data_IF_609286479370
#
_entry.id   IF_609286479370
#
_cell.length_a   1.000
_cell.length_b   1.000
_cell.length_c   1.000
_cell.angle_alpha   90.00
_cell.angle_beta   90.00
_cell.angle_gamma   90.00
#
_symmetry.space_group_name_H-M   'P 1'
#
loop_
_entity.id
_entity.type
_entity.pdbx_description
1 polymer ?
#
# COMPACT_ATOMS: atom_id res chain seq x y z
N UNK A 1 -5.88 -26.57 18.57
CA UNK A 1 -5.60 -25.60 17.23
C UNK A 1 -7.01 -25.08 16.22
N UNK A 2 -6.70 -23.93 16.22
CA UNK A 2 -7.93 -23.55 15.41
C UNK A 2 -7.57 -24.07 13.81
N UNK A 3 -8.51 -24.90 13.05
CA UNK A 3 -8.29 -25.52 12.09
C UNK A 3 -8.95 -23.95 10.96
N UNK A 4 -8.56 -23.43 10.35
CA UNK A 4 -8.67 -22.23 9.46
C UNK A 4 -8.63 -22.98 8.24
N UNK A 5 -10.39 -22.55 7.81
CA UNK A 5 -10.75 -23.00 6.09
C UNK A 5 -9.29 -23.17 5.15
N UNK A 6 -9.40 -23.99 4.23
CA UNK A 6 -8.45 -23.75 2.90
C UNK A 6 -8.91 -22.20 2.51
N UNK A 7 -9.89 -21.07 2.50
CA UNK A 7 -9.90 -19.99 2.09
C UNK A 7 -9.49 -19.23 3.25
N UNK A 8 -9.39 -18.98 4.18
CA UNK A 8 -8.86 -18.27 5.46
C UNK A 8 -7.24 -18.11 4.87
N UNK A 9 -6.54 -19.76 4.89
CA UNK A 9 -5.18 -19.91 4.67
C UNK A 9 -4.81 -19.37 3.23
N UNK A 10 -5.63 -19.54 2.14
CA UNK A 10 -5.24 -19.01 0.97
C UNK A 10 -5.35 -16.96 0.93
N UNK A 11 -6.29 -16.50 1.70
CA UNK A 11 -6.32 -15.30 2.05
C UNK A 11 -4.70 -14.57 2.69
N UNK A 12 -4.76 -15.68 3.73
CA UNK A 12 -3.33 -15.25 4.42
C UNK A 12 -2.20 -15.32 3.48
N UNK A 13 -1.53 -16.80 2.90
CA UNK A 13 -0.53 -16.37 1.50
C UNK A 13 -1.07 -15.22 0.75
N UNK A 14 -2.04 -14.64 0.06
CA UNK A 14 -2.13 -13.50 -0.44
C UNK A 14 -1.63 -12.20 0.33
N UNK A 15 -2.17 -12.12 1.61
CA UNK A 15 -1.66 -11.47 1.75
C UNK A 15 -0.06 -11.04 2.26
N UNK A 16 0.53 -12.48 2.90
CA UNK A 16 2.02 -12.72 2.63
C UNK A 16 2.92 -11.87 1.43
N UNK A 17 2.07 -12.45 0.12
CA UNK A 17 2.71 -12.44 -0.85
C UNK A 17 2.37 -10.90 -1.61
N UNK A 18 1.44 -10.27 -1.35
CA UNK A 18 1.16 -8.55 -1.38
C UNK A 18 2.01 -7.75 -0.44
N UNK A 19 2.37 -8.34 0.79
CA UNK A 19 3.42 -8.03 1.82
C UNK A 19 5.15 -7.92 1.22
N UNK A 20 5.20 -9.32 0.75
CA UNK A 20 6.70 -8.98 0.30
C UNK A 20 6.79 -8.22 -1.16
N UNK A 21 5.79 -8.56 -2.02
CA UNK A 21 5.91 -7.33 -3.47
C UNK A 21 6.34 -5.81 -2.87
N UNK A 22 5.16 -5.32 -1.92
CA UNK A 22 5.40 -4.74 -1.27
C UNK A 22 7.22 -3.84 -0.98
N UNK A 23 7.39 -4.79 -0.47
CA UNK A 23 8.91 -4.52 0.27
C UNK A 23 10.31 -4.58 -0.87
N UNK A 24 9.92 -5.86 -1.81
CA UNK A 24 11.01 -5.36 -2.90
C UNK A 24 10.80 -4.43 -3.94
N UNK A 25 9.39 -3.52 -4.00
CA UNK A 25 9.57 -2.11 -4.02
C UNK A 25 9.70 -1.54 -4.20
N UNK A 26 10.03 -1.25 -2.46
CA UNK A 26 10.22 -0.34 -1.64
C UNK A 26 11.77 -0.43 -1.28
N UNK A 27 12.30 -1.67 -1.54
CA UNK A 27 14.29 -1.78 -1.52
C UNK A 27 14.64 -1.69 -2.63
N UNK A 28 14.25 -1.41 -3.48
CA UNK A 28 14.78 -1.11 -4.56
C UNK A 28 15.43 0.58 -5.07
N UNK A 29 16.27 1.45 -4.49
CA UNK A 29 16.46 2.65 -4.55
C UNK A 29 15.34 4.30 -5.23
N UNK A 30 14.46 3.67 -4.73
CA UNK A 30 12.57 4.04 -5.03
C UNK A 30 13.29 5.15 -3.44
N UNK A 31 12.63 6.27 -3.76
CA UNK A 31 11.99 6.74 -2.41
C UNK A 31 11.37 6.18 -1.50
N UNK A 32 10.91 6.78 -0.08
CA UNK A 32 10.23 6.51 0.94
C UNK A 32 9.01 6.57 0.02
N UNK A 33 9.11 8.41 -0.48
CA UNK A 33 8.11 8.51 -1.35
C UNK A 33 7.18 7.73 -2.32
N UNK A 34 8.08 7.23 -3.12
CA UNK A 34 7.44 6.27 -4.34
C UNK A 34 7.39 5.27 -4.15
N UNK A 35 7.82 4.55 -2.99
CA UNK A 35 7.48 3.38 -2.33
C UNK A 35 5.48 3.44 -1.73
N UNK A 36 5.65 4.55 -0.86
CA UNK A 36 4.47 5.15 -0.22
C UNK A 36 3.08 5.07 -1.14
N UNK A 37 3.41 5.83 -2.46
CA UNK A 37 2.33 6.43 -3.46
C UNK A 37 2.30 4.96 -4.04
N UNK A 38 3.27 4.23 -4.40
CA UNK A 38 2.92 3.15 -5.37
C UNK A 38 1.84 1.73 -4.73
N UNK A 39 2.31 1.52 -3.63
CA UNK A 39 1.22 0.86 -2.33
C UNK A 39 -0.30 1.73 -2.22
N UNK A 40 -0.36 3.14 -2.27
CA UNK A 40 -1.42 3.66 -1.96
C UNK A 40 -2.11 3.44 -3.56
N UNK A 41 -1.37 3.64 -4.34
CA UNK A 41 -1.81 3.14 -6.25
C UNK A 41 -2.27 1.55 -6.08
N UNK A 42 -1.67 1.06 -5.74
CA UNK A 42 -2.63 -0.53 -5.55
C UNK A 42 -3.69 -0.29 -4.91
N UNK A 43 -3.97 0.35 -4.07
CA UNK A 43 -5.22 -0.06 -3.46
C UNK A 43 -5.16 0.11 -2.05
N UNK A 44 -3.90 0.25 -1.19
CA UNK A 44 -3.62 -0.26 0.20
C UNK A 44 -3.86 1.00 0.98
N UNK A 45 -4.90 0.46 2.37
CA UNK A 45 -4.92 1.97 2.81
C UNK A 45 -3.67 2.13 3.56
N UNK A 46 -3.95 3.40 4.47
CA UNK A 46 -2.46 3.90 5.44
C UNK A 46 -2.30 3.34 6.33
N UNK A 47 -2.75 2.49 6.85
CA UNK A 47 -2.00 1.49 7.89
C UNK A 47 -1.82 0.42 7.38
N UNK A 48 -2.03 -0.03 6.66
CA UNK A 48 -1.36 -1.33 5.60
C UNK A 48 -0.19 -1.11 5.10
N UNK A 49 0.12 0.29 4.81
CA UNK A 49 1.48 0.73 4.29
C UNK A 49 2.04 1.31 5.00
N UNK A 50 1.60 1.51 6.14
CA UNK A 50 2.80 1.86 7.42
C UNK A 50 2.93 0.89 8.02
N UNK A 51 2.39 -0.39 8.13
CA UNK A 51 2.51 -1.72 9.12
C UNK A 51 3.75 -2.10 7.85
N UNK A 52 3.96 -2.13 6.37
CA UNK A 52 4.69 -2.40 5.34
C UNK A 52 5.87 -1.69 5.52
N UNK A 53 6.13 -0.70 5.56
CA UNK A 53 7.08 0.03 5.34
C UNK A 53 7.66 0.13 6.67
N UNK A 54 6.78 -0.07 7.89
CA UNK A 54 8.05 0.18 8.99
C UNK A 54 7.62 1.59 9.72
N UNK A 55 6.82 2.66 9.55
CA UNK A 55 6.61 3.79 9.76
C UNK A 55 5.47 4.47 10.24
N UNK A 56 5.83 5.39 10.63
CA UNK A 56 4.24 6.31 11.16
C UNK A 56 3.28 6.43 10.11
N UNK A 57 2.14 6.26 10.60
CA UNK A 57 0.65 6.72 9.66
C UNK A 57 1.21 7.98 9.23
N UNK A 58 1.61 9.39 9.35
CA UNK A 58 1.43 10.18 9.85
C UNK A 58 2.32 11.09 8.74
N UNK A 59 3.03 10.10 8.83
CA UNK A 59 4.41 9.90 7.67
C UNK A 59 3.79 9.47 5.89
N UNK A 60 3.31 8.30 6.22
CA UNK A 60 2.58 7.69 5.06
C UNK A 60 1.34 8.50 4.56
N UNK A 61 0.58 9.31 5.63
CA UNK A 61 -0.34 10.44 5.16
C UNK A 61 0.13 11.77 4.22
N UNK A 62 1.57 12.05 4.99
CA UNK A 62 2.18 13.24 4.40
C UNK A 62 2.64 12.65 2.76
N UNK A 63 3.10 11.46 2.88
CA UNK A 63 4.51 11.39 1.49
C UNK A 63 2.86 10.84 0.43
N UNK A 64 1.90 10.35 0.83
CA UNK A 64 0.33 10.15 -0.31
C UNK A 64 -0.55 11.40 -0.44
N UNK A 65 -0.36 12.65 0.49
CA UNK A 65 -1.50 13.92 0.26
C UNK A 65 -1.63 14.12 -1.14
N UNK A 66 -0.80 14.04 -2.16
CA UNK A 66 -0.08 15.05 -3.21
C UNK A 66 -0.66 13.82 -4.49
N UNK A 67 -1.08 12.63 -4.04
CA UNK A 67 -1.65 11.36 -4.94
C UNK A 67 -3.41 12.34 -5.43
N UNK A 68 -4.02 12.80 -4.56
CA UNK A 68 -5.85 12.71 -3.83
C UNK A 68 -5.74 14.76 -5.01
N UNK A 69 -4.82 15.52 -5.80
CA UNK A 69 -4.74 16.37 -6.84
C UNK A 69 -5.20 15.50 -7.87
N UNK A 70 -4.67 14.63 -8.39
CA UNK A 70 -4.81 14.57 -9.58
C UNK A 70 -6.27 13.85 -10.45
N UNK A 71 -7.12 13.02 -8.98
CA UNK A 71 -7.73 12.67 -9.60
C UNK A 71 -9.02 13.17 -9.53
N UNK A 72 -9.26 14.64 -9.38
CA UNK A 72 -10.67 15.14 -9.13
C UNK A 72 -10.36 16.48 -10.58
N UNK A 73 -9.35 16.41 -11.06
CA UNK A 73 -9.27 16.92 -12.31
C UNK A 73 -9.53 16.42 -13.64
N UNK A 74 -9.85 15.75 -14.18
CA UNK A 74 -10.28 14.72 -15.25
C UNK A 74 -11.45 14.15 -15.57
N UNK A 75 -12.75 15.24 -14.88
CA UNK A 75 -14.25 14.79 -14.82
C UNK A 75 -15.02 16.18 -15.07
N UNK A 76 -14.47 16.95 -15.49
CA UNK A 76 -14.98 18.08 -15.42
C UNK A 76 -14.57 18.99 -16.52
N UNK A 77 -14.58 18.92 -17.66
CA UNK A 77 -14.28 19.56 -19.09
C UNK A 77 -14.21 18.96 -20.82
N UNK A 78 -15.31 18.80 -21.27
CA UNK A 78 -15.50 18.87 -22.78
C UNK A 78 -15.32 17.15 -22.92
#
# INVERSE_FOLDING_TARGET
MATFSSEEQILQRLDQIVKILALQLVSDKNTITDGARSLKFAGLDNKTIAEIMNIDVTVVRTLTTNLRAKSSKKSKGQ
#
